data_IF_628085169685
#
_entry.id   IF_628085169685
#
_cell.length_a   1.000
_cell.length_b   1.000
_cell.length_c   1.000
_cell.angle_alpha   90.00
_cell.angle_beta   90.00
_cell.angle_gamma   90.00
#
_symmetry.space_group_name_H-M   'P 1'
#
loop_
_entity.id
_entity.type
_entity.pdbx_description
1 polymer ?
#
# COMPACT_ATOMS: atom_id res chain seq x y z
N UNK A 1 65.75 11.61 68.79
CA UNK A 1 66.21 12.09 67.07
C UNK A 1 64.98 13.11 66.64
N UNK A 2 64.80 14.33 66.73
CA UNK A 2 63.30 14.66 66.24
C UNK A 2 63.99 15.06 64.58
N UNK A 3 62.70 15.42 63.72
CA UNK A 3 62.97 15.99 62.70
C UNK A 3 61.69 16.17 61.89
N UNK A 4 60.27 17.38 61.90
CA UNK A 4 60.16 18.04 61.80
C UNK A 4 59.73 18.25 60.28
N UNK A 5 58.45 18.70 60.47
CA UNK A 5 57.32 19.10 58.90
C UNK A 5 58.12 20.20 59.12
N UNK A 6 57.99 21.16 57.78
CA UNK A 6 57.08 22.07 56.91
C UNK A 6 55.95 21.85 56.05
N UNK A 7 54.69 22.18 56.20
CA UNK A 7 54.19 23.11 55.44
C UNK A 7 54.09 23.05 54.18
N UNK A 8 52.60 22.94 53.69
CA UNK A 8 51.57 23.77 52.66
C UNK A 8 52.58 23.89 51.09
N UNK A 9 51.30 23.49 50.37
CA UNK A 9 51.43 23.93 49.25
C UNK A 9 49.85 24.10 48.67
N UNK A 10 48.84 24.77 48.37
CA UNK A 10 47.06 24.78 48.47
C UNK A 10 47.09 25.03 46.72
N UNK A 11 46.10 23.31 46.65
CA UNK A 11 45.79 23.48 45.49
C UNK A 11 44.47 22.76 44.94
N UNK A 12 43.43 22.58 45.87
CA UNK A 12 41.80 22.43 45.74
C UNK A 12 41.57 22.45 44.36
N UNK A 13 40.40 21.47 44.09
CA UNK A 13 39.35 21.42 42.87
C UNK A 13 39.99 20.88 41.97
N UNK A 14 39.16 19.37 41.58
CA UNK A 14 37.73 18.85 40.91
C UNK A 14 37.67 19.58 39.34
N UNK A 15 38.67 18.71 38.36
CA UNK A 15 38.01 18.77 37.11
C UNK A 15 37.92 17.42 36.24
N UNK A 16 37.13 17.12 36.72
CA UNK A 16 35.88 15.80 35.97
C UNK A 16 35.15 16.61 34.98
N UNK A 17 35.35 17.07 33.64
CA UNK A 17 34.86 17.32 32.44
C UNK A 17 34.59 16.85 31.59
N UNK A 18 33.76 16.06 31.48
CA UNK A 18 32.62 16.33 30.64
C UNK A 18 33.24 15.42 29.07
N UNK A 19 33.35 14.61 28.66
CA UNK A 19 33.00 13.36 27.52
C UNK A 19 31.30 13.81 27.27
N UNK A 20 31.21 14.98 27.08
CA UNK A 20 29.27 15.36 26.75
C UNK A 20 29.26 15.79 25.14
N UNK A 21 28.94 15.59 24.35
CA UNK A 21 28.71 16.10 23.52
C UNK A 21 29.39 15.72 21.82
N UNK A 22 29.19 14.63 21.54
CA UNK A 22 28.80 14.08 20.26
C UNK A 22 27.75 12.89 19.96
N UNK A 23 26.96 12.95 20.17
CA UNK A 23 25.96 11.36 20.34
C UNK A 23 24.80 12.16 19.93
N UNK A 24 24.56 13.13 19.36
CA UNK A 24 22.72 13.61 19.59
C UNK A 24 22.24 14.24 18.05
N UNK A 25 22.60 14.05 17.06
CA UNK A 25 22.19 14.43 15.70
C UNK A 25 22.44 13.63 14.56
N UNK A 26 22.62 12.34 14.85
CA UNK A 26 22.57 11.33 13.45
C UNK A 26 21.11 10.14 13.82
N UNK A 27 20.92 10.06 15.02
CA UNK A 27 19.49 9.18 15.23
C UNK A 27 18.43 9.65 14.24
N UNK A 28 17.92 10.73 14.33
CA UNK A 28 16.68 11.17 14.23
C UNK A 28 17.08 11.49 12.60
N UNK A 29 17.83 11.17 11.56
CA UNK A 29 17.60 11.07 10.21
C UNK A 29 17.49 9.97 9.25
N UNK A 30 18.41 9.25 10.25
CA UNK A 30 18.30 7.63 9.89
C UNK A 30 16.55 6.64 10.31
N UNK A 31 16.23 7.15 11.30
CA UNK A 31 14.38 6.67 12.08
C UNK A 31 13.95 7.72 11.17
N UNK A 32 13.93 8.50 10.73
CA UNK A 32 13.00 9.23 10.10
C UNK A 32 12.72 8.41 8.47
N UNK A 33 14.64 8.36 7.98
CA UNK A 33 14.46 7.57 6.70
C UNK A 33 13.88 6.30 6.74
N UNK A 34 14.30 5.49 7.66
CA UNK A 34 13.47 4.08 7.90
C UNK A 34 12.12 3.92 7.98
N UNK A 35 11.86 4.93 9.13
CA UNK A 35 10.23 5.02 8.93
C UNK A 35 9.58 5.49 7.14
N UNK A 36 9.69 5.95 6.65
CA UNK A 36 9.55 6.66 5.78
C UNK A 36 9.34 5.51 4.47
N UNK A 37 10.54 4.88 4.16
CA UNK A 37 10.76 3.99 3.97
C UNK A 37 9.83 2.32 4.56
N UNK A 38 9.67 2.19 5.28
CA UNK A 38 9.14 1.34 6.46
C UNK A 38 7.06 1.66 6.04
N UNK A 39 7.17 2.95 5.88
CA UNK A 39 5.85 3.17 5.07
C UNK A 39 5.52 3.54 3.31
N UNK A 40 6.40 3.56 2.79
CA UNK A 40 6.48 3.14 1.54
C UNK A 40 6.21 1.43 0.72
N UNK A 41 6.74 0.26 2.00
CA UNK A 41 6.90 -0.48 1.62
C UNK A 41 5.52 -1.16 2.03
N UNK A 42 4.56 -0.72 2.92
CA UNK A 42 3.38 -1.05 3.18
C UNK A 42 2.12 -0.73 2.67
N UNK A 43 2.25 0.60 1.37
CA UNK A 43 1.50 0.72 0.48
C UNK A 43 1.23 -0.06 -0.76
N UNK A 44 0.28 -0.63 -0.98
CA UNK A 44 -0.58 -1.18 -2.15
C UNK A 44 0.16 -0.86 -3.32
N UNK A 45 0.82 -1.33 -4.88
CA UNK A 45 1.27 -0.91 -5.72
C UNK A 45 0.80 -1.68 -6.80
N UNK A 46 0.71 -1.05 -7.90
CA UNK A 46 0.15 -1.86 -9.22
C UNK A 46 1.46 -1.69 -10.17
N UNK A 47 2.03 -2.86 -10.51
CA UNK A 47 3.36 -3.53 -11.34
C UNK A 47 2.99 -3.46 -12.88
N UNK A 48 1.88 -4.12 -13.34
CA UNK A 48 1.44 -4.21 -14.25
C UNK A 48 -0.03 -4.37 -14.04
N UNK A 49 -0.64 -3.76 -15.28
CA UNK A 49 -0.46 -3.18 -16.35
C UNK A 49 0.35 -1.98 -15.82
N UNK A 50 0.84 -1.36 -16.72
CA UNK A 50 2.16 0.06 -16.67
C UNK A 50 0.59 1.30 -17.25
N UNK A 51 1.22 2.65 -16.48
CA UNK A 51 -0.16 3.83 -16.91
C UNK A 51 0.37 3.75 -18.34
N UNK A 52 -0.84 4.06 -18.69
CA UNK A 52 -1.54 4.28 -20.28
C UNK A 52 -0.85 3.36 -21.39
N UNK A 53 -0.37 2.02 -20.82
CA UNK A 53 -0.37 0.85 -21.38
C UNK A 53 -1.83 0.06 -21.86
N UNK A 54 -1.68 -0.68 -22.87
CA UNK A 54 -3.23 -1.73 -23.68
C UNK A 54 -3.05 -3.02 -22.54
N UNK A 55 -4.31 -2.98 -21.78
CA UNK A 55 -4.47 -4.49 -21.06
C UNK A 55 -4.10 -5.75 -22.35
N UNK A 56 -3.59 -6.28 -21.81
CA UNK A 56 -2.50 -7.77 -22.41
C UNK A 56 -2.94 -8.78 -21.19
N UNK A 57 -2.77 -10.00 -21.62
CA UNK A 57 -2.86 -11.48 -21.26
C UNK A 57 -4.17 -11.42 -20.57
N UNK A 58 -5.53 -11.65 -21.56
CA UNK A 58 -6.75 -11.72 -21.56
C UNK A 58 -7.00 -13.68 -21.35
N UNK A 59 -7.92 -13.70 -20.26
CA UNK A 59 -8.02 -14.97 -20.10
C UNK A 59 -9.93 -14.56 -20.85
N UNK A 60 -10.80 -15.78 -21.47
CA UNK A 60 -12.02 -15.62 -21.36
C UNK A 60 -12.86 -16.32 -20.13
N UNK A 61 -13.89 -15.63 -19.89
CA UNK A 61 -14.61 -15.33 -18.85
C UNK A 61 -16.10 -15.13 -19.70
N UNK A 62 -16.38 -16.17 -19.95
CA UNK A 62 -18.22 -15.63 -20.15
C UNK A 62 -19.02 -15.01 -19.66
N UNK A 63 -19.38 -13.47 -20.07
CA UNK A 63 -19.30 -13.38 -21.58
C UNK A 63 -18.09 -12.18 -21.94
N UNK A 64 -16.94 -12.46 -21.36
CA UNK A 64 -16.03 -11.40 -22.34
C UNK A 64 -14.97 -11.79 -21.68
N UNK A 65 -13.96 -10.67 -21.50
CA UNK A 65 -12.27 -11.05 -21.10
C UNK A 65 -12.17 -10.13 -19.99
N UNK A 66 -11.10 -11.07 -19.10
CA UNK A 66 -10.84 -10.60 -18.31
C UNK A 66 -9.09 -10.40 -18.67
N UNK A 67 -8.68 -9.57 -17.83
CA UNK A 67 -7.22 -8.96 -18.38
C UNK A 67 -6.54 -9.05 -16.55
N UNK A 68 -5.09 -9.96 -16.32
CA UNK A 68 -4.28 -10.37 -15.26
C UNK A 68 -4.07 -8.83 -14.61
N UNK A 69 -4.16 -8.45 -13.80
CA UNK A 69 -3.46 -7.12 -13.05
C UNK A 69 -2.59 -7.69 -12.06
N UNK A 70 -1.40 -7.37 -11.89
CA UNK A 70 -0.40 -7.81 -10.70
C UNK A 70 0.23 -6.67 -10.33
N UNK A 71 1.26 -6.35 -8.60
CA UNK A 71 1.16 -5.48 -7.88
C UNK A 71 1.84 -6.11 -7.16
N UNK A 72 2.57 -5.02 -6.02
CA UNK A 72 3.23 -5.73 -4.63
C UNK A 72 2.37 -4.92 -3.06
N UNK A 73 2.69 -5.57 -2.28
CA UNK A 73 2.32 -4.95 -0.97
C UNK A 73 2.69 -6.05 0.02
N UNK A 74 3.72 -4.52 1.03
CA UNK A 74 4.47 -5.42 1.67
C UNK A 74 3.78 -6.03 2.80
N UNK A 75 2.72 -5.95 3.76
CA UNK A 75 2.27 -6.37 4.68
C UNK A 75 0.87 -6.20 4.44
N UNK A 76 -0.02 -7.21 4.37
CA UNK A 76 -1.36 -7.52 4.25
C UNK A 76 -2.15 -7.63 5.82
N UNK A 77 -3.12 -6.43 6.15
CA UNK A 77 -2.96 -6.45 7.69
C UNK A 77 -4.34 -7.34 8.14
N UNK A 78 -3.95 -8.59 8.87
CA UNK A 78 -4.94 -9.15 9.47
C UNK A 78 -6.48 -9.13 8.98
N UNK A 79 -7.10 -9.86 8.72
CA UNK A 79 -8.81 -9.51 8.38
C UNK A 79 -8.57 -8.66 6.96
N UNK A 80 -7.51 -8.31 6.31
CA UNK A 80 -7.62 -7.24 5.04
C UNK A 80 -7.62 -8.19 3.86
N UNK A 81 -8.47 -8.12 2.84
CA UNK A 81 -8.23 -8.65 1.39
C UNK A 81 -8.17 -7.19 0.66
N UNK A 82 -7.60 -7.96 -0.41
CA UNK A 82 -7.07 -7.04 -1.95
C UNK A 82 -8.09 -7.39 -2.76
N UNK A 83 -8.81 -5.87 -3.01
CA UNK A 83 -10.05 -5.94 -3.90
C UNK A 83 -9.40 -4.95 -5.18
N UNK A 84 -9.73 -5.33 -6.61
CA UNK A 84 -9.78 -4.63 -7.53
C UNK A 84 -11.24 -3.99 -7.81
N UNK A 85 -10.98 -2.93 -8.70
CA UNK A 85 -12.06 -1.81 -8.64
C UNK A 85 -11.60 -1.03 -9.95
N UNK A 86 -12.91 -1.50 -10.83
CA UNK A 86 -12.65 -0.80 -12.64
C UNK A 86 -13.32 0.66 -12.31
N UNK A 87 -13.00 1.89 -13.57
CA UNK A 87 -13.53 2.90 -13.78
C UNK A 87 -13.93 2.88 -14.83
N UNK A 88 -14.80 3.31 -15.34
CA UNK A 88 -14.69 3.82 -17.16
C UNK A 88 -14.17 5.29 -17.32
N UNK A 89 -13.33 5.15 -18.07
CA UNK A 89 -13.10 6.78 -18.45
C UNK A 89 -14.22 7.87 -18.57
N UNK A 90 -14.22 8.90 -18.16
CA UNK A 90 -15.29 9.82 -17.90
C UNK A 90 -16.51 9.47 -17.12
N UNK A 91 -16.77 7.96 -16.47
CA UNK A 91 -17.49 7.89 -15.02
C UNK A 91 -17.07 8.22 -14.13
N UNK A 92 -17.92 8.47 -12.97
CA UNK A 92 -17.05 8.48 -11.85
C UNK A 92 -17.60 7.62 -10.62
N UNK A 93 -18.11 6.59 -11.25
CA UNK A 93 -18.93 5.13 -10.48
C UNK A 93 -17.60 4.22 -10.58
N UNK A 94 -17.46 3.26 -10.03
CA UNK A 94 -16.93 2.14 -9.87
C UNK A 94 -17.59 0.46 -9.78
N UNK A 95 -16.98 -0.07 -10.63
CA UNK A 95 -17.31 -1.61 -10.60
C UNK A 95 -16.35 -2.45 -10.33
N UNK A 96 -16.61 -3.32 -8.99
CA UNK A 96 -16.05 -4.11 -7.87
C UNK A 96 -15.60 -5.28 -8.47
N UNK A 97 -14.69 -5.97 -8.96
CA UNK A 97 -14.21 -7.22 -9.41
C UNK A 97 -13.78 -8.22 -8.15
N UNK A 98 -14.64 -9.13 -7.94
CA UNK A 98 -14.81 -10.02 -7.32
C UNK A 98 -15.18 -11.59 -7.69
N UNK A 99 -15.20 -11.65 -8.89
CA UNK A 99 -15.36 -12.51 -9.83
C UNK A 99 -14.51 -13.91 -9.61
N UNK A 100 -13.17 -13.50 -8.80
CA UNK A 100 -11.99 -14.07 -8.68
C UNK A 100 -11.17 -13.66 -7.16
N UNK A 101 -10.79 -14.46 -6.08
CA UNK A 101 -10.06 -13.88 -5.82
C UNK A 101 -8.29 -13.09 -6.12
N UNK A 102 -8.34 -12.01 -5.54
CA UNK A 102 -6.46 -11.70 -5.85
C UNK A 102 -5.63 -12.84 -4.86
N UNK A 103 -4.20 -13.08 -5.46
CA UNK A 103 -3.98 -14.13 -4.88
C UNK A 103 -2.86 -13.08 -4.49
N UNK A 104 -2.31 -13.86 -3.09
CA UNK A 104 -0.99 -12.59 -2.48
C UNK A 104 -0.05 -13.80 -1.64
N UNK A 105 1.34 -13.36 -2.40
CA UNK A 105 2.39 -14.19 -1.70
C UNK A 105 2.61 -12.91 -0.59
N UNK A 106 2.80 -13.57 1.01
CA UNK A 106 2.77 -12.60 1.70
C UNK A 106 4.83 -12.93 2.10
N UNK A 107 5.32 -13.63 1.56
CA UNK A 107 6.59 -14.15 1.72
C UNK A 107 7.61 -13.13 0.52
N UNK A 108 7.19 -12.71 -0.61
CA UNK A 108 7.81 -12.07 -1.60
C UNK A 108 6.63 -10.63 -2.06
N UNK A 109 5.66 -10.40 -1.26
CA UNK A 109 4.95 -9.65 -1.29
C UNK A 109 4.38 -9.27 -2.70
N UNK A 110 3.73 -10.28 -3.45
CA UNK A 110 3.57 -10.36 -4.98
C UNK A 110 2.24 -10.32 -4.78
N UNK A 111 1.19 -9.70 -5.23
CA UNK A 111 0.11 -10.11 -5.77
C UNK A 111 -0.36 -9.93 -7.26
N UNK A 112 -1.16 -10.66 -7.42
CA UNK A 112 -2.06 -10.79 -8.69
C UNK A 112 -3.94 -11.06 -8.40
N UNK A 113 -4.19 -10.27 -9.96
CA UNK A 113 -5.80 -10.61 -9.57
C UNK A 113 -6.30 -10.29 -11.35
N UNK A 114 -7.41 -10.31 -11.38
CA UNK A 114 -8.30 -10.38 -12.86
C UNK A 114 -8.93 -8.58 -12.51
N UNK A 115 -9.02 -8.17 -13.16
CA UNK A 115 -10.39 -7.14 -13.92
C UNK A 115 -10.88 -7.65 -15.08
N UNK A 116 -12.32 -7.47 -15.39
CA UNK A 116 -13.22 -7.72 -16.39
C UNK A 116 -13.44 -6.29 -17.02
N UNK A 117 -12.74 -5.98 -18.18
CA UNK A 117 -13.47 -4.78 -19.16
C UNK A 117 -14.38 -4.51 -19.54
N UNK A 118 -15.28 -3.61 -19.43
CA UNK A 118 -16.41 -3.36 -19.40
C UNK A 118 -16.84 -3.52 -20.85
N UNK A 119 -17.22 -3.62 -22.08
CA UNK A 119 -17.27 -3.86 -23.15
C UNK A 119 -17.65 -1.98 -23.58
N UNK A 120 -16.41 -1.90 -24.76
CA UNK A 120 -17.18 -0.82 -25.68
C UNK A 120 -16.16 0.94 -24.99
N UNK A 121 -15.69 0.14 -23.97
CA UNK A 121 -14.65 1.73 -23.14
C UNK A 121 -13.20 2.04 -23.36
N UNK A 122 -12.87 2.56 -24.54
CA UNK A 122 -11.06 3.32 -25.10
C UNK A 122 -10.28 2.96 -24.18
N UNK A 123 -11.03 3.19 -22.42
CA UNK A 123 -10.09 3.94 -21.69
C UNK A 123 -10.63 3.25 -20.15
N UNK A 124 -9.79 2.89 -19.12
CA UNK A 124 -10.64 2.71 -17.66
C UNK A 124 -9.07 2.74 -16.85
N UNK A 125 -9.33 3.32 -15.70
CA UNK A 125 -9.09 3.63 -14.51
C UNK A 125 -8.80 2.13 -13.89
N UNK A 126 -7.66 1.33 -13.17
CA UNK A 126 -7.88 0.53 -12.49
C UNK A 126 -7.48 0.63 -11.27
N UNK A 127 -7.88 0.35 -10.19
CA UNK A 127 -7.73 0.40 -8.65
C UNK A 127 -7.24 -0.81 -8.12
N UNK A 128 -6.31 -1.18 -7.14
CA UNK A 128 -6.02 -1.69 -6.28
C UNK A 128 -6.03 -1.29 -4.63
N UNK A 129 -7.20 -2.02 -4.09
CA UNK A 129 -7.69 -1.34 -2.54
C UNK A 129 -6.88 -2.47 -1.29
N UNK A 130 -6.58 -2.25 -0.57
CA UNK A 130 -6.67 -3.13 0.68
C UNK A 130 -7.98 -2.75 1.81
N UNK A 131 -8.73 -3.56 1.44
CA UNK A 131 -10.11 -3.56 2.42
C UNK A 131 -10.12 -3.96 3.68
N UNK A 132 -10.85 -3.66 4.40
CA UNK A 132 -10.98 -3.74 6.07
C UNK A 132 -12.36 -4.77 5.66
N UNK A 133 -12.82 -5.84 6.47
CA UNK A 133 -14.43 -6.20 7.03
C UNK A 133 -15.51 -5.92 6.30
N UNK A 134 -15.18 -4.18 6.53
CA UNK A 134 -16.35 -3.32 6.59
C UNK A 134 -16.78 -3.17 4.71
N UNK A 135 -15.55 -2.68 4.42
CA UNK A 135 -15.48 -2.52 2.87
C UNK A 135 -15.68 -3.75 2.31
N UNK A 136 -14.96 -4.48 2.84
CA UNK A 136 -15.45 -5.82 1.84
C UNK A 136 -16.15 -6.54 1.88
N UNK A 137 -17.52 -6.33 2.99
CA UNK A 137 -19.04 -6.50 2.70
C UNK A 137 -19.76 -6.04 1.72
N UNK A 138 -19.42 -4.33 1.84
CA UNK A 138 -19.97 -4.22 0.68
C UNK A 138 -19.32 -4.58 -0.89
N UNK A 139 -18.51 -4.64 -1.65
CA UNK A 139 -17.60 -5.25 -2.38
C UNK A 139 -18.37 -7.07 -2.83
N UNK A 140 -18.22 -7.86 -1.64
CA UNK A 140 -19.08 -8.95 -1.60
C UNK A 140 -20.23 -8.84 -1.90
N UNK A 141 -21.48 -7.86 -1.35
CA UNK A 141 -22.26 -8.07 -1.47
C UNK A 141 -22.89 -7.38 -2.59
N UNK A 142 -21.90 -6.33 -3.52
CA UNK A 142 -21.77 -6.36 -5.02
C UNK A 142 -21.52 -7.55 -6.40
N UNK A 143 -20.57 -7.93 -5.63
CA UNK A 143 -20.55 -9.63 -6.57
C UNK A 143 -21.61 -10.43 -6.33
N UNK A 144 -22.41 -10.49 -5.17
CA UNK A 144 -23.34 -11.31 -4.57
C UNK A 144 -24.89 -11.37 -5.37
N UNK A 145 -25.17 -10.04 -5.77
CA UNK A 145 -26.38 -9.35 -6.21
C UNK A 145 -26.37 -8.53 -7.03
N UNK A 146 -25.10 -8.37 -7.90
CA UNK A 146 -24.86 -7.42 -9.07
C UNK A 146 -25.52 -8.38 -10.41
N UNK A 147 -25.98 -9.46 -10.37
CA UNK A 147 -27.17 -9.97 -11.24
C UNK A 147 -28.45 -9.64 -11.36
N UNK A 148 -28.69 -9.18 -9.88
CA UNK A 148 -30.06 -9.14 -9.65
C UNK A 148 -30.52 -7.34 -10.01
N UNK A 149 -29.57 -6.63 -9.91
CA UNK A 149 -29.28 -4.91 -9.64
C UNK A 149 -28.31 -4.67 -11.36
N UNK A 150 -28.69 -5.64 -12.31
CA UNK A 150 -27.64 -5.20 -13.61
C UNK A 150 -26.40 -4.33 -13.45
N UNK A 151 -25.68 -4.99 -12.14
CA UNK A 151 -24.53 -5.01 -11.55
C UNK A 151 -24.31 -3.11 -11.42
N UNK A 152 -25.31 -2.93 -11.16
CA UNK A 152 -25.08 -1.20 -10.62
C UNK A 152 -24.10 -1.18 -9.78
N UNK A 153 -23.01 0.27 -10.44
CA UNK A 153 -21.95 0.57 -9.44
C UNK A 153 -22.00 1.35 -8.60
N UNK A 154 -20.37 1.12 -7.94
CA UNK A 154 -21.05 1.99 -6.13
C UNK A 154 -20.12 3.15 -6.89
N UNK A 155 -20.87 4.40 -6.02
CA UNK A 155 -20.70 6.05 -5.99
C UNK A 155 -18.78 6.34 -5.90
N UNK A 156 -18.37 5.37 -4.74
CA UNK A 156 -17.38 5.99 -4.20
C UNK A 156 -16.84 4.80 -3.59
N UNK A 157 -15.47 4.68 -3.79
CA UNK A 157 -14.39 3.95 -2.76
C UNK A 157 -15.06 4.18 -1.30
N UNK A 158 -15.32 3.34 -0.65
CA UNK A 158 -15.31 3.37 0.98
C UNK A 158 -13.80 4.32 1.37
N UNK A 159 -14.44 4.84 2.57
CA UNK A 159 -13.22 5.82 2.63
C UNK A 159 -12.11 4.95 3.83
N UNK A 160 -12.14 3.93 4.33
CA UNK A 160 -11.73 3.29 5.28
C UNK A 160 -11.09 2.19 4.78
N UNK A 161 -10.69 2.46 3.08
CA UNK A 161 -9.68 1.84 2.34
C UNK A 161 -9.10 2.99 1.74
N UNK A 162 -7.72 3.33 2.90
CA UNK A 162 -6.86 4.04 3.07
C UNK A 162 -5.59 3.84 1.93
N UNK A 163 -5.25 2.64 1.97
CA UNK A 163 -4.14 2.15 0.90
C UNK A 163 -4.61 1.46 -0.18
N UNK A 164 -4.72 2.81 -0.86
CA UNK A 164 -4.96 2.05 -2.36
C UNK A 164 -4.35 3.34 -3.45
N UNK A 165 -3.92 1.82 -4.78
CA UNK A 165 -3.45 2.61 -5.97
C UNK A 165 -4.16 2.92 -7.07
N UNK A 166 -4.05 3.85 -8.38
CA UNK A 166 -4.68 3.96 -9.29
C UNK A 166 -3.81 3.62 -10.55
N UNK A 167 -4.26 2.89 -11.60
CA UNK A 167 -3.29 3.49 -13.11
C UNK A 167 -4.54 2.93 -14.14
N UNK A 168 -4.39 4.25 -15.02
CA UNK A 168 -4.94 4.56 -16.45
C UNK A 168 -4.73 3.42 -17.43
N UNK A 169 -5.23 2.71 -18.12
CA UNK A 169 -4.91 2.02 -19.07
C UNK A 169 -5.74 2.29 -19.88
N UNK A 170 -5.17 2.01 -21.62
CA UNK A 170 -6.03 1.44 -22.73
C UNK A 170 -6.53 -0.06 -22.60
N UNK A 171 -7.82 -0.13 -23.32
CA UNK A 171 -8.30 -1.37 -24.01
C UNK A 171 -8.03 -1.18 -25.58
N UNK A 172 -8.15 -2.49 -25.65
CA UNK A 172 -7.68 -3.19 -27.10
C UNK A 172 -9.19 -3.25 -27.88
#
# INVERSE_FOLDING_TARGET
MGLDWPNLGAGALIGALLSYGVGLLTNSTSDRLKFWQKRRANQIEITSPGSGEILRDSKQLSPGLCFRVAGRLGILPPGHKIWLLVRPHKQKSYWPQGFEPVDFNPTTGDWFGYVYEPVGHAKITIFAVVAPLSAQALFEYYQKHGAATGWDPIDEIPVECINRREVEVQTS
#
